data_IF_157680088469
#
_entry.id   IF_157680088469
#
_cell.length_a   1.000
_cell.length_b   1.000
_cell.length_c   1.000
_cell.angle_alpha   90.00
_cell.angle_beta   90.00
_cell.angle_gamma   90.00
#
_symmetry.space_group_name_H-M   'P 1'
#
loop_
_entity.id
_entity.type
_entity.pdbx_description
1 polymer ?
#
# COMPACT_ATOMS: atom_id res chain seq x y z
N UNK A 1 18.99 -15.32 -6.15
CA UNK A 1 17.15 -15.98 -6.14
C UNK A 1 16.67 -14.65 -5.89
N UNK A 2 15.95 -14.24 -6.98
CA UNK A 2 15.15 -12.31 -6.46
C UNK A 2 14.35 -12.90 -4.55
N UNK A 3 14.46 -12.07 -4.06
CA UNK A 3 13.80 -11.53 -2.81
C UNK A 3 12.69 -11.71 -3.07
N UNK A 4 11.63 -12.72 -2.97
CA UNK A 4 10.15 -12.90 -3.18
C UNK A 4 9.63 -11.62 -1.93
N UNK A 5 8.81 -10.38 -1.77
CA UNK A 5 8.64 -9.60 -1.22
C UNK A 5 7.71 -10.63 -0.46
N UNK A 6 7.53 -10.50 0.65
CA UNK A 6 6.59 -11.41 1.96
C UNK A 6 5.86 -9.93 1.93
N UNK A 7 4.28 -10.21 1.79
CA UNK A 7 3.17 -9.10 2.47
C UNK A 7 2.80 -9.59 3.55
N UNK A 8 2.71 -8.35 4.46
CA UNK A 8 1.70 -8.55 5.58
C UNK A 8 0.61 -7.74 5.29
N UNK A 9 -0.29 -8.17 5.69
CA UNK A 9 -1.86 -8.00 5.73
C UNK A 9 -2.45 -7.70 6.92
N UNK A 10 -2.78 -5.98 7.18
CA UNK A 10 -3.71 -5.52 7.88
C UNK A 10 -5.07 -5.29 7.82
N UNK A 11 -5.97 -6.02 8.50
CA UNK A 11 -7.64 -5.80 7.91
C UNK A 11 -7.85 -4.55 9.06
N UNK A 12 -8.86 -3.85 8.44
CA UNK A 12 -9.48 -2.71 9.68
C UNK A 12 -8.56 -1.56 9.49
N UNK A 13 -7.50 -1.31 9.22
CA UNK A 13 -7.04 -0.07 9.14
C UNK A 13 -6.88 0.67 7.36
N UNK A 14 -6.79 1.88 7.68
CA UNK A 14 -6.65 3.41 6.67
C UNK A 14 -5.44 3.66 7.08
N UNK A 15 -4.52 3.53 5.98
CA UNK A 15 -3.58 5.11 6.16
C UNK A 15 -3.43 5.83 4.88
N UNK A 16 -4.81 6.50 4.92
CA UNK A 16 -5.04 7.17 3.80
C UNK A 16 -4.10 8.89 4.10
N UNK A 17 -4.14 9.22 3.12
CA UNK A 17 -3.19 10.88 2.80
C UNK A 17 -3.89 11.49 3.68
N UNK A 18 -2.18 12.41 3.63
CA UNK A 18 -2.31 13.71 4.65
C UNK A 18 -3.13 13.63 6.12
N UNK A 19 -2.06 13.14 7.46
CA UNK A 19 -2.47 12.83 8.38
C UNK A 19 -2.24 11.29 8.80
N UNK A 20 -2.80 10.46 8.11
CA UNK A 20 -3.02 8.99 8.19
C UNK A 20 -1.81 8.30 7.95
N UNK A 21 -0.83 8.68 8.41
CA UNK A 21 0.44 8.17 8.31
C UNK A 21 1.01 7.45 6.99
N UNK A 22 0.48 7.53 5.98
CA UNK A 22 1.00 7.52 4.34
C UNK A 22 0.95 8.38 3.36
N UNK A 23 2.03 8.48 2.61
CA UNK A 23 1.56 9.33 1.49
C UNK A 23 1.15 8.58 0.18
N UNK A 24 0.14 8.82 -0.48
CA UNK A 24 -0.22 8.57 -2.06
C UNK A 24 0.71 8.23 -2.80
N UNK A 25 1.71 7.15 -3.28
CA UNK A 25 2.84 7.39 -4.26
C UNK A 25 1.87 7.51 -5.44
N UNK A 26 0.97 7.32 -5.64
CA UNK A 26 0.42 7.59 -7.12
C UNK A 26 -0.66 9.08 -6.99
N UNK A 27 0.02 10.13 -8.02
CA UNK A 27 -0.58 11.46 -8.00
C UNK A 27 -1.94 11.39 -8.84
N UNK A 28 -2.88 11.94 -8.06
CA UNK A 28 -3.39 12.97 -7.18
C UNK A 28 -4.19 12.04 -6.00
N UNK A 29 -3.86 10.33 -5.69
CA UNK A 29 -4.52 9.78 -4.86
C UNK A 29 -5.28 8.72 -5.32
N UNK A 30 -5.40 8.73 -7.08
CA UNK A 30 -6.05 8.28 -7.73
C UNK A 30 -5.67 6.69 -7.42
N UNK A 31 -6.73 5.06 -7.74
CA UNK A 31 -6.13 4.15 -7.62
C UNK A 31 -5.10 3.42 -9.10
N UNK A 32 -4.47 2.63 -8.61
CA UNK A 32 -3.75 2.17 -10.06
C UNK A 32 -4.65 1.33 -11.27
N UNK A 33 -4.75 2.40 -12.48
CA UNK A 33 -5.23 1.76 -13.67
C UNK A 33 -5.08 0.63 -13.57
N UNK A 34 -6.35 -0.31 -14.31
CA UNK A 34 -5.75 -1.74 -14.66
C UNK A 34 -6.21 -2.64 -13.81
N UNK A 35 -6.13 -2.05 -12.33
CA UNK A 35 -5.81 -2.91 -11.34
C UNK A 35 -6.89 -4.07 -11.11
N UNK A 36 -7.58 -5.06 -10.63
CA UNK A 36 -8.50 -5.55 -10.47
C UNK A 36 -8.25 -6.57 -9.11
N UNK A 37 -7.27 -7.63 -9.10
CA UNK A 37 -6.91 -8.13 -8.22
C UNK A 37 -6.17 -7.63 -6.99
N UNK A 38 -6.22 -8.11 -5.93
CA UNK A 38 -4.76 -8.10 -5.13
C UNK A 38 -3.87 -8.22 -5.18
N UNK A 39 -2.74 -9.65 -6.31
CA UNK A 39 -2.07 -9.97 -6.72
C UNK A 39 -1.62 -9.26 -7.30
N UNK A 40 -2.16 -8.62 -8.30
CA UNK A 40 -2.20 -7.74 -9.57
C UNK A 40 -1.39 -6.28 -9.01
N UNK A 41 -2.09 -5.90 -7.70
CA UNK A 41 -1.80 -4.69 -7.22
C UNK A 41 -0.40 -4.73 -6.38
N UNK A 42 0.08 -5.92 -5.66
CA UNK A 42 0.82 -6.36 -4.84
C UNK A 42 2.56 -6.12 -5.78
N UNK A 43 1.73 -6.62 -7.03
CA UNK A 43 2.78 -6.72 -8.10
C UNK A 43 3.24 -5.48 -8.94
N UNK A 44 2.23 -4.86 -9.10
CA UNK A 44 2.48 -3.62 -9.51
C UNK A 44 3.37 -2.72 -8.62
N UNK A 45 3.31 -3.04 -7.39
CA UNK A 45 4.20 -2.02 -6.43
C UNK A 45 5.50 -2.72 -5.94
N UNK A 46 5.17 -4.00 -6.47
CA UNK A 46 7.13 -4.25 -6.74
C UNK A 46 7.75 -4.00 -7.86
N UNK A 47 7.25 -3.68 -9.03
CA UNK A 47 7.62 -3.41 -10.21
C UNK A 47 8.11 -1.32 -9.84
N UNK A 48 7.38 -0.52 -8.26
CA UNK A 48 7.89 0.44 -8.51
C UNK A 48 8.33 0.67 -7.46
N UNK A 49 9.21 1.80 -8.16
CA UNK A 49 9.98 2.56 -6.98
C UNK A 49 9.47 3.16 -5.69
N UNK A 50 9.89 2.86 -4.54
CA UNK A 50 9.57 3.53 -3.52
C UNK A 50 7.85 3.27 -3.55
N UNK A 51 7.29 2.03 -3.40
CA UNK A 51 6.41 1.49 -2.86
C UNK A 51 6.90 0.85 -2.00
N UNK A 52 6.02 1.02 -0.65
CA UNK A 52 6.46 0.24 0.43
C UNK A 52 5.03 -0.20 1.00
N UNK A 53 3.82 0.12 0.55
CA UNK A 53 2.34 -1.14 1.12
C UNK A 53 1.51 -0.40 -0.18
N UNK A 54 0.37 -1.26 0.02
CA UNK A 54 -0.74 -0.96 -1.30
C UNK A 54 -1.98 -1.14 0.09
N UNK A 55 -2.86 0.07 -0.27
CA UNK A 55 -4.29 0.00 0.57
C UNK A 55 -5.29 -0.32 -1.06
N UNK A 56 -6.01 -1.46 -0.22
CA UNK A 56 -7.12 -2.02 -1.08
C UNK A 56 -8.45 -1.75 -0.62
N UNK A 57 -9.15 -1.32 -1.32
CA UNK A 57 -10.54 -0.49 -0.73
C UNK A 57 -11.73 -1.28 -1.98
N UNK A 58 -12.27 -2.11 -0.83
CA UNK A 58 -13.74 -2.70 -1.77
C UNK A 58 -14.97 -1.69 -2.27
N UNK A 59 -14.83 -1.98 -3.44
CA UNK A 59 -16.05 -0.79 -4.74
C UNK A 59 -17.19 -1.40 -4.19
N UNK A 60 -18.27 -0.83 -4.99
CA UNK A 60 -19.72 -1.35 -5.35
C UNK A 60 -19.79 -2.50 -6.21
N UNK A 61 -20.52 -3.65 -6.29
CA UNK A 61 -20.38 -4.60 -7.26
C UNK A 61 -18.75 -5.68 -7.67
N UNK A 62 -18.13 -5.44 -6.04
CA UNK A 62 -16.96 -6.44 -6.19
C UNK A 62 -15.71 -5.72 -7.14
N UNK A 63 -16.11 -4.25 -7.57
CA UNK A 63 -14.48 -4.00 -7.61
C UNK A 63 -13.96 -3.59 -6.68
N UNK A 64 -12.34 -3.54 -7.04
CA UNK A 64 -10.97 -3.14 -6.13
C UNK A 64 -10.62 -1.87 -6.64
N UNK A 65 -10.69 -1.29 -5.86
CA UNK A 65 -9.34 0.21 -5.68
C UNK A 65 -7.99 -0.51 -5.14
N UNK A 66 -6.98 -0.10 -5.96
CA UNK A 66 -5.51 -0.29 -5.03
C UNK A 66 -4.58 1.21 -5.12
N UNK A 67 -4.05 1.57 -4.57
CA UNK A 67 -3.57 2.55 -3.92
C UNK A 67 -2.04 2.31 -3.41
N UNK A 68 -1.43 2.93 -3.95
CA UNK A 68 0.21 2.59 -3.69
C UNK A 68 0.44 3.35 -2.58
N UNK A 69 1.49 3.41 -1.63
CA UNK A 69 1.78 4.17 -0.29
C UNK A 69 3.20 3.99 -0.11
N UNK A 70 3.86 4.57 0.62
CA UNK A 70 5.42 5.56 0.69
C UNK A 70 5.08 6.18 1.67
N UNK A 71 6.30 5.76 2.41
CA UNK A 71 6.23 7.25 3.57
C UNK A 71 5.55 6.12 4.98
N UNK A 72 5.14 5.09 5.27
CA UNK A 72 4.66 4.75 6.32
C UNK A 72 4.82 4.39 7.84
N UNK A 73 3.80 4.98 8.38
CA UNK A 73 4.21 5.58 10.05
C UNK A 73 2.65 4.31 10.55
N UNK A 74 2.72 3.89 10.68
CA UNK A 74 1.64 3.02 11.36
C UNK A 74 0.74 3.11 12.49
N UNK A 75 1.65 3.86 13.42
CA UNK A 75 0.80 4.61 14.53
C UNK A 75 0.39 5.69 13.66
N UNK A 76 0.27 5.76 13.05
CA UNK A 76 -0.73 7.23 12.56
C UNK A 76 -2.19 7.15 11.37
N UNK A 77 -1.95 5.35 11.14
CA UNK A 77 -3.12 4.63 10.71
C UNK A 77 -3.92 4.88 11.07
N UNK A 78 -5.08 5.28 10.60
CA UNK A 78 -6.86 4.87 11.33
C UNK A 78 -7.52 3.82 11.46
N UNK A 79 -8.91 3.09 12.51
CA UNK A 79 -9.59 2.41 12.22
C UNK A 79 -10.70 2.60 10.95
N UNK A 80 -10.38 1.34 10.00
CA UNK A 80 -11.28 1.33 8.98
C UNK A 80 -11.79 0.53 7.93
N UNK A 81 -12.75 -0.58 8.79
CA UNK A 81 -13.49 -2.21 8.40
C UNK A 81 -13.77 -2.29 6.77
N UNK A 82 -13.18 -1.10 6.25
CA UNK A 82 -13.42 -1.26 4.71
C UNK A 82 -12.38 -1.37 4.12
N UNK A 83 -11.36 -1.38 4.78
CA UNK A 83 -10.33 -1.08 4.38
C UNK A 83 -9.39 -2.15 4.67
N UNK A 84 -7.93 -2.88 3.58
CA UNK A 84 -7.15 -3.59 3.75
C UNK A 84 -5.54 -3.20 3.70
N UNK A 85 -4.64 -3.27 4.28
CA UNK A 85 -3.50 -2.56 3.81
C UNK A 85 -2.64 -3.71 3.48
N UNK A 86 -1.23 -4.36 2.55
CA UNK A 86 -0.65 -4.89 2.75
C UNK A 86 0.73 -4.03 2.14
N UNK A 87 1.64 -4.47 3.75
CA UNK A 87 2.87 -3.74 3.68
C UNK A 87 4.18 -4.76 3.32
N UNK A 88 4.91 -4.21 2.47
CA UNK A 88 5.89 -5.01 2.14
C UNK A 88 7.05 -5.30 3.51
N UNK A 89 7.23 -6.44 3.26
CA UNK A 89 7.89 -6.98 4.57
C UNK A 89 10.09 -6.98 3.60
N UNK A 90 10.16 -6.83 2.31
CA UNK A 90 11.34 -6.68 2.00
C UNK A 90 12.30 -5.60 2.43
N UNK A 91 12.98 -5.38 2.91
CA UNK A 91 13.87 -4.76 3.85
C UNK A 91 14.48 -3.71 3.41
N UNK A 92 14.76 -4.01 1.83
CA UNK A 92 15.50 -3.09 1.07
C UNK A 92 15.31 -2.34 -0.07
N UNK A 93 14.11 -1.83 0.24
CA UNK A 93 13.79 -0.82 -0.67
C UNK A 93 14.28 0.90 0.52
N UNK A 94 15.46 1.12 0.87
CA UNK A 94 15.39 1.71 2.35
C UNK A 94 16.11 2.72 1.56
N UNK A 95 14.98 3.85 2.05
CA UNK A 95 15.71 5.47 2.70
C UNK A 95 16.05 5.51 3.77
N UNK A 96 17.36 5.95 3.92
CA UNK A 96 18.33 5.71 4.77
C UNK A 96 17.34 6.35 5.98
N UNK A 97 17.48 5.34 7.01
CA UNK A 97 17.25 5.34 8.63
C UNK A 97 18.65 6.10 8.83
N UNK A 98 18.40 7.51 9.44
CA UNK A 98 19.91 8.63 9.92
C UNK A 98 19.59 7.99 11.14
N UNK A 99 20.43 7.66 11.72
CA UNK A 99 21.25 7.09 13.45
C UNK A 99 20.56 7.92 14.33
#
# INVERSE_FOLDING_TARGET
VPLSLEWQAFAGISCWGQGEGAVHLDAPGSPVAGVGTIDDCLHRCESTWGCEAVQIVRQERGALACYRKRNLHLRQCVDDDASKIFISTARDKSWPKTE
#
